data_IF_809276145166
#
_entry.id   IF_809276145166
#
_cell.length_a   1.000
_cell.length_b   1.000
_cell.length_c   1.000
_cell.angle_alpha   90.00
_cell.angle_beta   90.00
_cell.angle_gamma   90.00
#
_symmetry.space_group_name_H-M   'P 1'
#
loop_
_entity.id
_entity.type
_entity.pdbx_description
1 polymer ?
#
# COMPACT_ATOMS: atom_id res chain seq x y z
N UNK A 1 -7.65 15.62 -11.88
CA UNK A 1 -8.53 15.72 -13.20
C UNK A 1 -9.13 14.17 -13.14
N UNK A 2 -10.79 14.40 -13.09
CA UNK A 2 -11.21 12.98 -13.33
C UNK A 2 -11.43 12.77 -14.65
N UNK A 3 -11.25 11.85 -15.13
CA UNK A 3 -11.16 11.01 -16.10
C UNK A 3 -12.45 9.79 -16.26
N UNK A 4 -12.58 9.26 -17.37
CA UNK A 4 -13.47 8.44 -17.97
C UNK A 4 -13.17 6.96 -17.48
N UNK A 5 -13.56 5.82 -17.45
CA UNK A 5 -13.06 4.75 -16.35
C UNK A 5 -11.79 4.11 -17.74
N UNK A 6 -12.47 3.79 -19.03
CA UNK A 6 -11.87 3.28 -20.25
C UNK A 6 -10.36 4.22 -19.97
N UNK A 7 -10.05 5.63 -20.22
CA UNK A 7 -8.74 6.78 -20.34
C UNK A 7 -8.35 6.43 -18.86
N UNK A 8 -9.05 6.21 -17.62
CA UNK A 8 -7.78 5.56 -16.36
C UNK A 8 -7.02 4.32 -16.86
N UNK A 9 -7.99 3.13 -17.14
CA UNK A 9 -7.25 2.20 -17.38
C UNK A 9 -6.39 2.19 -18.70
N UNK A 10 -6.55 2.55 -19.47
CA UNK A 10 -5.80 2.82 -20.63
C UNK A 10 -4.53 3.71 -20.13
N UNK A 11 -4.64 5.05 -19.86
CA UNK A 11 -3.32 5.79 -18.95
C UNK A 11 -2.72 4.71 -18.50
N UNK A 12 -3.11 4.15 -17.49
CA UNK A 12 -2.31 3.64 -16.29
C UNK A 12 -1.78 2.35 -17.09
N UNK A 13 -2.02 1.62 -17.42
CA UNK A 13 -1.59 0.22 -18.14
C UNK A 13 -0.70 0.47 -19.28
N UNK A 14 -1.09 1.55 -19.83
CA UNK A 14 0.13 1.53 -21.10
C UNK A 14 1.60 2.50 -20.13
N UNK A 15 1.11 3.20 -19.62
CA UNK A 15 2.22 3.97 -18.86
C UNK A 15 2.66 3.10 -17.82
N UNK A 16 2.44 2.01 -17.35
CA UNK A 16 3.62 0.76 -16.82
C UNK A 16 4.33 0.33 -17.83
N UNK A 17 3.21 -0.37 -19.07
CA UNK A 17 4.20 -1.27 -19.97
C UNK A 17 5.17 -0.12 -20.75
N UNK A 18 5.05 0.91 -20.87
CA UNK A 18 6.04 1.75 -21.93
C UNK A 18 7.19 1.76 -20.89
N UNK A 19 7.39 2.31 -19.40
CA UNK A 19 8.39 2.59 -18.78
C UNK A 19 8.94 1.36 -18.47
N UNK A 20 7.91 0.45 -18.22
CA UNK A 20 8.82 -0.99 -17.82
C UNK A 20 9.63 -1.31 -19.38
N UNK A 21 8.97 -1.46 -20.30
CA UNK A 21 9.51 -1.66 -21.37
C UNK A 21 11.29 -1.09 -21.93
N UNK A 22 10.59 0.39 -21.94
CA UNK A 22 12.08 1.15 -21.91
C UNK A 22 13.36 0.75 -20.84
N UNK A 23 12.79 1.03 -19.71
CA UNK A 23 13.75 0.69 -18.86
C UNK A 23 14.51 -0.69 -19.14
N UNK A 24 13.75 -1.92 -18.89
CA UNK A 24 14.67 -2.93 -19.42
C UNK A 24 15.30 -3.03 -20.33
N UNK A 25 14.98 -2.62 -21.45
CA UNK A 25 15.97 -2.34 -22.77
C UNK A 25 16.83 -1.80 -22.70
N UNK A 26 17.02 -0.63 -21.48
CA UNK A 26 17.95 -0.13 -21.68
C UNK A 26 18.96 -0.01 -21.06
N UNK A 27 18.64 -1.39 -20.22
CA UNK A 27 19.27 -2.04 -19.43
C UNK A 27 19.47 -1.61 -17.78
N UNK A 28 18.14 -0.39 -17.53
CA UNK A 28 18.31 0.05 -15.88
C UNK A 28 18.21 -1.71 -15.63
N UNK A 29 18.68 -1.73 -13.97
CA UNK A 29 18.49 -2.76 -13.47
C UNK A 29 17.84 -2.42 -12.17
N UNK A 30 17.38 -1.19 -12.03
CA UNK A 30 16.60 -0.73 -10.77
C UNK A 30 14.94 -0.03 -11.21
N UNK A 31 13.87 -0.92 -10.98
CA UNK A 31 12.87 0.23 -11.48
C UNK A 31 11.84 0.10 -9.77
N UNK A 32 11.60 1.39 -9.76
CA UNK A 32 10.23 1.09 -8.38
C UNK A 32 8.91 1.48 -9.05
N UNK A 33 8.04 0.65 -8.67
CA UNK A 33 6.88 0.98 -9.37
C UNK A 33 5.58 0.97 -8.36
N UNK A 34 4.96 2.71 -8.56
CA UNK A 34 3.48 2.89 -7.89
C UNK A 34 2.46 2.35 -7.81
N UNK A 35 2.12 0.95 -6.89
CA UNK A 35 0.75 0.82 -6.91
C UNK A 35 -0.17 1.48 -5.76
N UNK A 36 -0.77 0.49 -5.56
CA UNK A 36 -1.93 1.35 -3.84
C UNK A 36 -2.73 -0.14 -3.25
N UNK A 37 -2.48 0.01 -1.92
CA UNK A 37 -3.70 -1.03 -0.89
C UNK A 37 -4.72 -1.30 -2.03
N UNK A 38 -5.54 0.03 -2.55
CA UNK A 38 -7.13 0.05 -3.19
C UNK A 38 -7.02 -1.37 -4.34
N UNK A 39 -6.03 -2.72 -4.40
CA UNK A 39 -5.55 -3.62 -5.21
C UNK A 39 -6.43 -4.56 -4.05
N UNK A 40 -6.59 -4.24 -3.00
CA UNK A 40 -7.13 -5.70 -1.80
C UNK A 40 -8.69 -5.62 -1.60
N UNK A 41 -9.16 -4.39 -2.86
CA UNK A 41 -10.40 -4.26 -3.26
C UNK A 41 -11.45 -3.82 -2.04
N UNK A 42 -10.90 -3.08 -1.21
CA UNK A 42 -11.68 -2.27 0.01
C UNK A 42 -12.21 -1.17 -0.40
N UNK A 43 -11.24 -0.35 -1.12
CA UNK A 43 -11.31 1.14 -1.05
C UNK A 43 -12.51 1.86 -1.77
N UNK A 44 -12.25 0.92 -2.92
CA UNK A 44 -13.53 1.52 -4.25
C UNK A 44 -14.09 0.19 -4.34
N UNK A 45 -14.72 -0.59 -3.22
CA UNK A 45 -15.82 -1.43 -3.50
C UNK A 45 -17.09 -1.13 -4.09
N UNK A 46 -18.03 -1.75 -4.83
CA UNK A 46 -19.35 -1.35 -4.63
C UNK A 46 -20.06 -2.19 -3.34
N UNK A 47 -20.55 -1.09 -2.84
CA UNK A 47 -20.92 -1.53 -1.38
C UNK A 47 -19.96 -1.74 -0.13
N UNK A 48 -20.25 -2.53 0.95
CA UNK A 48 -19.06 -2.91 1.97
C UNK A 48 -18.39 -3.53 1.96
N UNK A 49 -17.43 -4.11 1.90
CA UNK A 49 -16.85 -5.48 1.41
C UNK A 49 -15.63 -5.31 2.16
N UNK A 50 -15.03 -6.80 3.18
CA UNK A 50 -14.43 -6.98 3.68
C UNK A 50 -13.12 -7.64 3.42
N UNK A 51 -12.09 -6.94 3.90
CA UNK A 51 -10.83 -7.68 3.97
C UNK A 51 -10.54 -9.51 3.69
N UNK A 52 -10.10 -9.97 3.11
CA UNK A 52 -9.89 -11.42 3.43
C UNK A 52 -9.26 -12.13 4.54
N UNK A 53 -8.53 -11.37 5.13
CA UNK A 53 -7.87 -11.83 6.32
C UNK A 53 -7.13 -10.15 7.16
N UNK A 54 -6.97 -10.27 8.70
CA UNK A 54 -6.02 -10.19 8.98
C UNK A 54 -4.58 -10.76 9.64
N UNK A 55 -3.59 -9.74 9.47
CA UNK A 55 -2.83 -8.87 9.07
C UNK A 55 -3.57 -8.95 7.48
N UNK A 56 -3.34 -7.43 6.74
CA UNK A 56 -3.45 -7.73 5.27
C UNK A 56 -1.95 -7.57 4.81
N UNK A 57 -1.23 -8.76 4.92
CA UNK A 57 0.15 -8.88 4.29
C UNK A 57 0.27 -8.81 2.72
N UNK A 58 1.63 -8.99 1.97
CA UNK A 58 1.28 -8.75 0.22
C UNK A 58 0.91 -10.15 -0.25
N UNK A 59 0.49 -11.09 0.13
CA UNK A 59 0.51 -12.48 0.24
C UNK A 59 -1.32 -12.48 -0.55
N UNK A 60 -1.68 -11.29 0.37
CA UNK A 60 -3.62 -11.41 0.45
C UNK A 60 -3.63 -11.40 -1.18
N UNK A 61 -4.60 -12.06 -1.86
CA UNK A 61 -4.65 -11.74 -3.52
C UNK A 61 -5.36 -10.05 -3.94
N UNK A 62 -4.45 -9.69 -4.57
CA UNK A 62 -5.34 -8.18 -5.22
C UNK A 62 -6.61 -8.64 -6.16
N UNK A 63 -7.46 -8.46 -5.86
CA UNK A 63 -8.97 -8.35 -6.04
C UNK A 63 -9.91 -7.21 -5.66
N UNK A 64 -9.63 -6.58 -6.56
CA UNK A 64 -10.56 -5.03 -7.09
C UNK A 64 -11.41 -5.33 -7.42
N UNK A 65 -12.60 -4.23 -7.49
CA UNK A 65 -13.92 -4.16 -8.17
C UNK A 65 -13.31 -2.93 -9.55
N UNK A 66 -12.65 -1.47 -8.94
CA UNK A 66 -12.85 -0.78 -8.98
C UNK A 66 -11.36 -0.38 -10.14
N UNK A 67 -12.09 0.30 -11.57
CA UNK A 67 -10.98 0.35 -12.56
C UNK A 67 -9.50 0.60 -12.07
N UNK A 68 -9.48 2.00 -11.37
CA UNK A 68 -8.05 2.36 -11.39
C UNK A 68 -7.41 1.33 -10.48
N UNK A 69 -7.53 0.53 -9.56
CA UNK A 69 -6.77 -0.68 -8.55
C UNK A 69 -6.40 -1.84 -9.47
N UNK A 70 -7.52 -2.54 -10.96
CA UNK A 70 -7.76 -3.08 -11.79
C UNK A 70 -6.64 -2.67 -12.44
N UNK A 71 -6.12 -1.39 -13.06
CA UNK A 71 -5.15 -1.18 -13.68
C UNK A 71 -3.88 -0.93 -13.04
N UNK A 72 -3.71 -0.96 -11.97
CA UNK A 72 -2.62 -1.03 -10.83
C UNK A 72 -2.21 -2.78 -10.71
N UNK A 73 -3.30 -3.69 -10.81
CA UNK A 73 -2.65 -4.74 -10.71
C UNK A 73 -2.17 -5.28 -12.19
N UNK A 74 -2.92 -4.92 -13.06
CA UNK A 74 -2.05 -5.14 -14.51
C UNK A 74 -0.63 -4.71 -14.85
N UNK A 75 -0.24 -3.55 -13.97
CA UNK A 75 1.03 -2.74 -13.64
C UNK A 75 2.00 -3.46 -13.22
N UNK A 76 1.46 -4.18 -11.61
CA UNK A 76 2.18 -5.44 -11.07
C UNK A 76 2.26 -6.96 -11.99
N UNK A 77 1.27 -7.20 -12.37
CA UNK A 77 1.67 -8.13 -13.42
C UNK A 77 2.68 -7.93 -14.35
N UNK A 78 2.72 -6.55 -15.14
CA UNK A 78 3.45 -6.53 -16.29
C UNK A 78 4.58 -6.59 -15.77
N UNK A 79 4.84 -5.78 -14.32
CA UNK A 79 6.45 -5.61 -13.65
C UNK A 79 6.96 -7.24 -13.33
N UNK A 80 6.09 -8.10 -13.02
CA UNK A 80 6.65 -9.53 -12.64
C UNK A 80 7.23 -10.31 -13.91
N UNK A 81 6.49 -9.91 -15.01
CA UNK A 81 6.53 -10.30 -16.50
C UNK A 81 8.34 -10.03 -17.12
N UNK A 82 8.17 -8.48 -16.82
CA UNK A 82 9.27 -7.58 -17.47
C UNK A 82 10.74 -8.33 -16.36
N UNK A 83 10.63 -8.50 -15.07
CA UNK A 83 12.03 -9.11 -14.00
C UNK A 83 12.25 -10.34 -14.57
N UNK A 84 10.96 -11.39 -14.54
CA UNK A 84 11.57 -12.80 -15.34
C UNK A 84 12.01 -12.69 -16.34
N UNK A 85 11.47 -11.71 -17.40
CA UNK A 85 12.91 -11.84 -18.62
C UNK A 85 13.72 -11.17 -19.08
N UNK A 86 14.13 -10.53 -18.10
CA UNK A 86 15.25 -9.37 -17.99
C UNK A 86 15.74 -9.74 -17.08
N UNK A 87 16.66 -10.91 -16.67
CA UNK A 87 17.47 -11.23 -15.92
C UNK A 87 18.46 -10.71 -15.09
N UNK A 88 18.35 -9.91 -13.76
CA UNK A 88 18.77 -9.25 -13.29
C UNK A 88 18.57 -7.34 -13.82
N UNK A 89 17.24 -7.58 -13.46
CA UNK A 89 16.64 -6.28 -12.90
C UNK A 89 15.73 -6.28 -11.83
N UNK A 90 15.59 -5.48 -11.25
CA UNK A 90 14.64 -5.54 -9.53
C UNK A 90 13.75 -5.14 -9.71
N UNK A 91 12.78 -5.38 -9.68
CA UNK A 91 11.46 -4.39 -9.80
C UNK A 91 10.43 -4.53 -8.49
N UNK A 92 10.74 -3.59 -8.18
CA UNK A 92 9.99 -3.58 -6.62
C UNK A 92 8.64 -2.47 -6.62
N UNK A 93 7.79 -2.91 -6.28
CA UNK A 93 6.01 -2.70 -6.44
C UNK A 93 5.89 -2.40 -5.35
N UNK A 94 5.17 -0.83 -4.90
CA UNK A 94 4.66 -0.63 -3.69
C UNK A 94 3.34 -0.01 -3.65
N UNK A 95 2.77 -0.62 -2.79
CA UNK A 95 0.97 -0.65 -2.45
C UNK A 95 1.12 0.61 -1.28
N UNK A 96 0.60 1.65 -2.07
CA UNK A 96 0.92 2.90 -1.20
C UNK A 96 -0.16 3.43 -0.58
N UNK A 97 -0.66 3.46 0.84
CA UNK A 97 -1.46 3.70 1.63
C UNK A 97 -2.34 5.09 0.65
N UNK A 98 -3.09 5.87 2.05
CA UNK A 98 -3.36 7.19 1.68
C UNK A 98 -2.29 7.94 1.95
N UNK A 99 -1.51 9.08 0.95
CA UNK A 99 -0.52 9.45 1.09
C UNK A 99 -1.06 10.62 1.88
N UNK A 100 -0.43 11.37 2.84
CA UNK A 100 -0.76 12.02 3.67
C UNK A 100 0.65 13.34 3.46
N UNK A 101 0.20 14.51 3.20
CA UNK A 101 1.49 15.39 3.43
C UNK A 101 1.03 16.16 4.70
N UNK A 102 1.98 17.01 5.47
CA UNK A 102 2.47 17.27 6.63
C UNK A 102 1.29 18.67 6.98
N UNK A 103 0.87 19.43 5.79
CA UNK A 103 -0.44 20.22 5.86
C UNK A 103 -1.27 19.90 6.49
N UNK A 104 -1.66 18.82 5.72
CA UNK A 104 -2.54 17.55 5.56
C UNK A 104 -3.17 16.73 6.88
N UNK A 105 -2.38 16.44 7.86
CA UNK A 105 -2.37 15.48 8.91
C UNK A 105 -3.20 15.89 10.11
N UNK A 106 -3.26 17.41 10.28
CA UNK A 106 -4.50 17.70 11.30
C UNK A 106 -5.83 17.47 11.09
N UNK A 107 -6.20 17.95 9.59
CA UNK A 107 -7.59 17.39 9.30
C UNK A 107 -7.81 16.03 9.13
N UNK A 108 -6.96 15.33 8.14
CA UNK A 108 -7.09 13.70 8.09
C UNK A 108 -6.83 13.17 9.74
N UNK A 109 -6.47 13.33 10.41
CA UNK A 109 -6.59 12.96 11.01
C UNK A 109 -6.81 12.81 12.44
N UNK A 110 -7.96 13.83 12.63
CA UNK A 110 -9.04 14.14 12.80
C UNK A 110 -10.10 13.59 13.20
N UNK A 111 -10.41 13.39 11.11
CA UNK A 111 -11.45 12.20 10.90
C UNK A 111 -11.03 10.95 11.32
N UNK A 112 -9.95 10.57 11.12
CA UNK A 112 -9.35 9.01 11.55
C UNK A 112 -9.90 8.85 12.41
N UNK A 113 -9.20 9.81 13.28
CA UNK A 113 -9.36 9.40 15.10
C UNK A 113 -11.16 9.52 15.97
N UNK A 114 -11.61 10.95 15.92
CA UNK A 114 -13.40 10.59 15.94
C UNK A 114 -13.67 9.67 15.21
N UNK A 115 -13.88 8.84 14.21
CA UNK A 115 -14.58 8.39 13.26
C UNK A 115 -14.14 7.10 12.38
N UNK A 116 -13.80 6.47 13.88
CA UNK A 116 -12.26 4.93 13.01
C UNK A 116 -13.27 4.14 12.14
N UNK A 117 -14.18 3.32 12.90
CA UNK A 117 -14.93 2.63 11.89
C UNK A 117 -15.76 3.54 10.28
N UNK A 118 -15.62 4.34 10.24
CA UNK A 118 -15.39 4.96 8.90
C UNK A 118 -14.28 4.43 7.93
N UNK A 119 -13.38 4.70 8.20
CA UNK A 119 -11.75 4.38 7.64
C UNK A 119 -11.57 3.04 7.55
N UNK A 120 -12.37 2.16 7.50
CA UNK A 120 -11.91 0.94 6.54
C UNK A 120 -11.36 0.95 5.10
N UNK A 121 -11.64 1.58 4.67
CA UNK A 121 -11.59 1.99 3.19
C UNK A 121 -10.08 2.01 2.77
N UNK A 122 -9.23 3.04 3.99
CA UNK A 122 -7.68 2.87 4.28
C UNK A 122 -7.23 1.87 4.57
N UNK A 123 -7.91 0.93 5.58
CA UNK A 123 -7.12 0.20 6.11
C UNK A 123 -6.69 0.50 7.45
N UNK A 124 -7.28 1.21 8.06
CA UNK A 124 -6.80 1.91 8.62
C UNK A 124 -5.15 2.59 8.82
N UNK A 125 -4.88 2.63 8.01
CA UNK A 125 -3.29 3.21 7.71
C UNK A 125 -2.91 4.28 6.89
N UNK A 126 -1.75 4.76 6.57
CA UNK A 126 -1.70 5.46 5.89
C UNK A 126 -0.08 5.70 5.27
N UNK A 127 0.52 6.89 4.58
CA UNK A 127 1.37 6.76 3.89
C UNK A 127 2.19 8.03 4.23
N UNK A 128 3.18 8.34 5.01
CA UNK A 128 3.66 10.20 5.65
C UNK A 128 4.40 10.59 4.08
N UNK A 129 3.85 11.67 3.61
CA UNK A 129 4.63 11.76 2.56
C UNK A 129 6.29 12.19 2.19
N UNK A 130 6.55 12.17 3.40
CA UNK A 130 7.94 12.15 3.73
C UNK A 130 8.55 11.05 3.77
N UNK A 131 7.89 9.72 4.64
CA UNK A 131 8.30 8.64 5.05
C UNK A 131 8.37 7.73 3.77
N UNK A 132 7.87 7.88 2.86
CA UNK A 132 7.34 7.65 0.85
C UNK A 132 8.39 7.38 0.27
N UNK A 133 9.27 9.01 0.59
CA UNK A 133 11.04 9.19 0.18
C UNK A 133 11.48 8.01 0.86
N UNK A 134 12.15 8.08 2.00
CA UNK A 134 12.46 7.26 2.71
C UNK A 134 12.40 5.43 2.04
N UNK A 135 10.89 4.94 2.17
CA UNK A 135 10.92 3.93 1.55
C UNK A 135 11.41 3.52 0.29
N UNK A 136 10.85 4.98 -0.81
CA UNK A 136 11.92 4.57 -2.19
C UNK A 136 12.88 4.75 -1.68
N UNK A 137 13.98 5.34 -1.21
CA UNK A 137 15.63 5.20 -1.01
C UNK A 137 15.71 4.07 -0.78
N UNK A 138 15.19 3.43 0.10
CA UNK A 138 14.97 2.04 1.12
C UNK A 138 15.23 0.84 -0.04
N UNK A 139 14.20 0.76 -1.12
CA UNK A 139 14.36 0.16 -2.67
C UNK A 139 15.71 0.58 -3.46
N UNK A 140 16.21 1.58 -3.49
CA UNK A 140 16.87 1.96 -4.62
C UNK A 140 18.13 1.02 -4.50
N UNK A 141 18.37 1.23 -2.53
CA UNK A 141 19.65 0.84 -1.90
C UNK A 141 19.75 -0.65 -2.06
N UNK A 142 18.51 -1.61 -1.70
CA UNK A 142 18.76 -2.93 -1.49
C UNK A 142 18.40 -3.85 -2.94
N UNK A 143 19.73 -4.14 -3.37
CA UNK A 143 19.56 -4.61 -4.83
C UNK A 143 19.14 -6.45 -4.51
N UNK A 144 19.19 -7.36 -5.61
CA UNK A 144 19.27 -9.02 -5.93
C UNK A 144 17.58 -9.67 -5.23
N UNK A 145 16.79 -8.81 -5.42
CA UNK A 145 15.46 -9.12 -4.91
C UNK A 145 14.23 -9.57 -5.80
N UNK A 146 14.96 -9.35 -7.14
CA UNK A 146 14.34 -9.48 -8.54
C UNK A 146 12.62 -8.37 -8.43
N UNK A 147 11.53 -9.49 -8.79
CA UNK A 147 10.57 -9.00 -8.72
C UNK A 147 10.05 -8.94 -6.69
N UNK A 148 9.73 -8.09 -6.42
CA UNK A 148 9.29 -7.60 -4.75
C UNK A 148 7.73 -7.19 -4.75
N UNK A 149 6.66 -7.17 -4.35
CA UNK A 149 5.74 -6.27 -3.97
C UNK A 149 5.92 -5.82 -2.11
N UNK A 150 5.78 -4.63 -2.14
CA UNK A 150 5.99 -4.39 -0.27
C UNK A 150 4.48 -2.85 -0.55
N UNK A 151 3.63 -3.35 1.32
CA UNK A 151 2.68 -2.79 1.79
C UNK A 151 3.39 -1.83 1.96
N UNK A 152 3.43 -0.11 1.59
CA UNK A 152 4.23 1.00 1.37
C UNK A 152 3.52 2.01 2.95
N UNK A 153 3.22 1.44 3.69
CA UNK A 153 2.27 2.24 4.83
C UNK A 153 3.37 2.11 5.97
N UNK A 154 2.21 2.99 7.45
CA UNK A 154 2.98 3.03 8.46
C UNK A 154 3.21 2.12 9.41
N UNK A 155 3.60 2.19 10.36
CA UNK A 155 4.12 0.90 11.45
C UNK A 155 2.62 0.35 12.47
N UNK A 156 1.34 1.70 12.86
CA UNK A 156 0.61 1.58 13.69
C UNK A 156 -1.31 2.26 13.03
N UNK A 157 -2.27 1.34 13.80
CA UNK A 157 -2.96 2.54 13.50
C UNK A 157 -3.78 3.29 13.53
N UNK A 158 -4.59 3.87 12.68
CA UNK A 158 -4.70 5.82 12.90
C UNK A 158 -5.63 6.06 13.87
N UNK A 159 -6.28 5.21 14.92
CA UNK A 159 -6.71 5.46 15.86
C UNK A 159 -6.46 5.52 17.42
N UNK A 160 -7.14 5.71 18.70
CA UNK A 160 -6.32 5.66 19.68
C UNK A 160 -6.45 3.99 20.66
N UNK A 161 -7.10 3.48 19.93
CA UNK A 161 -7.57 2.29 20.20
C UNK A 161 -6.28 1.50 20.90
N UNK A 162 -6.15 0.76 21.89
CA UNK A 162 -4.66 -0.39 22.69
C UNK A 162 -4.56 -1.02 22.13
N UNK A 163 -5.40 -1.63 21.43
CA UNK A 163 -5.48 -3.27 20.42
C UNK A 163 -6.07 -3.22 19.31
N UNK A 164 -5.22 -3.18 18.17
CA UNK A 164 -5.82 -3.70 16.84
C UNK A 164 -6.27 -4.50 16.57
N UNK A 165 -6.34 -5.72 17.56
CA UNK A 165 -6.87 -7.13 17.43
C UNK A 165 -8.57 -6.86 18.09
N UNK A 166 -8.67 -6.12 19.25
CA UNK A 166 -9.82 -5.85 19.98
C UNK A 166 -10.57 -4.64 19.27
N UNK A 167 -9.77 -4.09 18.45
CA UNK A 167 -10.57 -2.92 17.19
C UNK A 167 -11.33 -3.46 16.31
N UNK A 168 -10.40 -4.40 15.53
CA UNK A 168 -11.38 -4.92 14.54
C UNK A 168 -11.97 -6.55 14.72
N UNK A 169 -12.13 -7.25 16.37
CA UNK A 169 -12.74 -7.51 16.90
C UNK A 169 -14.14 -7.23 16.55
N UNK A 170 -14.33 -5.81 16.95
CA UNK A 170 -15.28 -4.93 17.09
C UNK A 170 -15.95 -4.47 15.31
N UNK A 171 -15.06 -4.06 14.61
CA UNK A 171 -15.35 -3.31 13.49
C UNK A 171 -15.53 -4.33 11.91
N UNK A 172 -14.79 -5.49 12.57
CA UNK A 172 -14.67 -7.00 11.29
C UNK A 172 -14.88 -7.83 12.11
N UNK A 173 -15.86 -8.38 12.77
CA UNK A 173 -16.13 -9.81 13.61
C UNK A 173 -15.45 -10.69 12.67
N UNK A 174 -16.38 -10.66 11.34
CA UNK A 174 -16.18 -11.36 10.46
C UNK A 174 -14.58 -11.83 9.93
N UNK A 175 -14.24 -10.90 9.81
CA UNK A 175 -12.56 -11.07 9.01
C UNK A 175 -11.82 -11.94 9.83
N UNK A 176 -11.14 -13.30 9.07
CA UNK A 176 -10.00 -14.12 9.95
C UNK A 176 -9.19 -13.35 10.40
N UNK A 177 -8.85 -13.60 11.54
CA UNK A 177 -7.10 -13.62 11.72
C UNK A 177 -5.99 -14.01 11.98
N UNK A 178 -5.10 -14.64 10.91
CA UNK A 178 -4.49 -15.19 10.20
C UNK A 178 -2.93 -15.81 11.13
N UNK A 179 -2.38 -14.31 11.56
CA UNK A 179 -1.72 -14.17 12.89
C UNK A 179 -2.00 -13.43 13.84
N UNK A 180 -1.48 -13.27 15.07
CA UNK A 180 -1.91 -12.64 15.85
C UNK A 180 -1.04 -10.95 15.81
N UNK A 181 -2.00 -9.93 16.24
CA UNK A 181 -1.06 -8.16 15.76
C UNK A 181 -1.00 -8.01 17.26
N UNK A 182 0.09 -7.50 17.04
CA UNK A 182 0.85 -6.97 18.47
C UNK A 182 0.53 -5.35 18.72
N UNK A 183 -0.16 -5.29 19.76
CA UNK A 183 -0.42 -4.05 20.24
C UNK A 183 -1.12 -3.07 19.38
N UNK A 184 -0.79 -2.20 18.99
CA UNK A 184 -1.05 -0.90 17.77
C UNK A 184 -0.88 -1.16 16.29
N UNK A 185 -0.24 -2.13 16.37
CA UNK A 185 0.03 -2.90 14.48
C UNK A 185 -0.92 -2.63 13.59
N UNK A 186 -0.56 -1.85 12.44
CA UNK A 186 -1.69 -1.52 11.20
C UNK A 186 -2.39 -2.92 10.95
N UNK A 187 -3.50 -2.72 10.37
CA UNK A 187 -4.46 -3.51 10.29
C UNK A 187 -3.34 -3.96 8.37
N UNK A 188 -3.12 -3.27 7.54
CA UNK A 188 -2.62 -3.79 6.69
C UNK A 188 -0.77 -3.62 6.77
N UNK A 189 -0.35 -4.57 6.81
CA UNK A 189 1.47 -5.16 7.17
C UNK A 189 2.36 -4.36 6.77
N UNK A 190 3.12 -3.63 7.13
CA UNK A 190 4.41 -3.08 6.71
C UNK A 190 5.78 -4.03 6.65
N UNK A 191 5.48 -4.70 7.48
CA UNK A 191 6.42 -6.02 7.99
C UNK A 191 7.36 -6.41 6.95
N UNK A 192 7.29 -6.67 5.87
CA UNK A 192 8.04 -6.90 4.91
C UNK A 192 8.82 -5.53 4.30
N UNK A 193 8.24 -4.45 3.92
CA UNK A 193 9.12 -3.64 3.70
C UNK A 193 9.99 -3.42 4.41
N UNK A 194 9.89 -3.37 6.28
CA UNK A 194 11.10 -3.32 7.18
C UNK A 194 11.72 -4.16 6.97
N UNK A 195 11.54 -5.48 7.58
CA UNK A 195 12.30 -6.59 7.50
C UNK A 195 13.49 -6.64 6.02
N UNK A 196 12.69 -6.61 5.13
CA UNK A 196 13.83 -6.88 3.62
C UNK A 196 14.09 -5.69 3.29
N UNK A 197 13.95 -4.41 3.38
CA UNK A 197 14.21 -3.14 2.84
C UNK A 197 14.98 -2.41 3.91
N UNK A 198 14.61 -2.96 5.00
CA UNK A 198 15.11 -2.14 6.24
C UNK A 198 14.42 -0.49 6.87
N UNK A 199 13.38 -0.88 6.23
CA UNK A 199 12.28 0.29 6.06
C UNK A 199 12.21 0.67 7.92
N UNK A 200 12.19 2.54 8.55
CA UNK A 200 12.43 2.68 9.83
C UNK A 200 11.35 3.77 9.47
N UNK A 201 10.28 3.93 10.14
CA UNK A 201 9.07 4.91 10.00
C UNK A 201 9.70 5.98 10.54
N UNK A 202 9.65 7.17 10.46
CA UNK A 202 10.13 8.27 10.46
C UNK A 202 9.27 9.28 11.32
N UNK A 203 7.70 9.17 10.53
CA UNK A 203 6.55 10.54 10.84
C UNK A 203 5.43 9.86 11.40
N UNK A 204 5.39 9.59 12.96
CA UNK A 204 4.03 8.96 13.36
C UNK A 204 3.24 10.20 13.60
N UNK A 205 2.03 9.62 13.24
CA UNK A 205 1.03 10.41 13.23
C UNK A 205 0.63 11.72 14.51
N UNK A 206 0.93 10.38 15.64
CA UNK A 206 0.62 11.01 16.89
C UNK A 206 1.73 12.05 17.26
N UNK A 207 2.48 12.72 16.62
CA UNK A 207 3.81 13.49 16.66
C UNK A 207 2.91 14.62 16.33
N UNK A 208 2.17 14.35 15.33
CA UNK A 208 1.95 15.76 14.37
C UNK A 208 0.21 16.18 14.70
N UNK A 209 -0.53 15.08 15.07
CA UNK A 209 -1.67 15.27 15.30
C UNK A 209 -1.80 16.04 16.97
N UNK A 210 -2.95 16.99 17.21
CA UNK A 210 -3.35 17.48 18.45
C UNK A 210 -4.74 17.02 18.61
N UNK A 211 -4.78 16.72 19.60
CA UNK A 211 -6.80 16.23 19.80
C UNK A 211 -7.67 17.46 20.67
#
# INVERSE_FOLDING_TARGET
MLVPDNETYRGNVLAFYNVLEAACRMGIRKILLASSICVYGVAFAEGDVDYPSFPVDEDVPAVPMDVYAISKVCGERTAAGFARRFRGTDVYVYRFGAVVSPSEFQEKFKAYVLRPDEWKVHGWTYTDARDLGGMLERGLVVDGLGFQVFNAVNDEMTNFEESTAAFLARVCPSVPVTRELVGREAPVSNRKLREVLGFVQQHRWQDYYRA
#
